data_IF_080572295873
#
_entry.id   IF_080572295873
#
_cell.length_a   1.000
_cell.length_b   1.000
_cell.length_c   1.000
_cell.angle_alpha   90.00
_cell.angle_beta   90.00
_cell.angle_gamma   90.00
#
_symmetry.space_group_name_H-M   'P 1'
#
loop_
_entity.id
_entity.type
_entity.pdbx_description
1 polymer ?
#
# COMPACT_ATOMS: atom_id res chain seq x y z
N UNK A 1 7.63 -20.66 1.75
CA UNK A 1 8.20 -20.60 2.86
C UNK A 1 9.67 -19.32 2.39
N UNK A 2 10.29 -18.97 2.90
CA UNK A 2 11.59 -18.23 2.27
C UNK A 2 12.73 -18.82 3.38
N UNK A 3 14.00 -19.11 1.88
CA UNK A 3 15.04 -19.42 2.62
C UNK A 3 15.91 -18.66 3.49
N UNK A 4 16.75 -19.59 4.25
CA UNK A 4 17.88 -18.77 5.31
C UNK A 4 18.77 -17.58 4.62
N UNK A 5 18.82 -17.66 3.02
CA UNK A 5 19.59 -16.65 2.65
C UNK A 5 18.59 -15.64 2.41
N UNK A 6 17.68 -15.47 2.29
CA UNK A 6 16.41 -14.68 1.98
C UNK A 6 16.91 -13.21 2.12
N UNK A 7 17.22 -13.32 3.46
CA UNK A 7 17.45 -12.01 4.83
C UNK A 7 18.17 -11.52 3.75
N UNK A 8 19.46 -11.83 4.00
CA UNK A 8 21.30 -11.55 3.27
C UNK A 8 20.88 -10.41 2.18
N UNK A 9 20.12 -11.53 1.24
CA UNK A 9 19.54 -11.20 -0.04
C UNK A 9 19.10 -9.73 0.33
N UNK A 10 18.00 -9.53 1.12
CA UNK A 10 17.59 -8.16 1.07
C UNK A 10 18.26 -7.31 1.69
N UNK A 11 18.98 -7.26 3.00
CA UNK A 11 19.92 -6.57 3.31
C UNK A 11 20.78 -6.00 2.67
N UNK A 12 21.68 -6.57 1.57
CA UNK A 12 22.66 -6.43 0.39
C UNK A 12 21.85 -5.34 -0.35
N UNK A 13 20.24 -5.93 -0.81
CA UNK A 13 19.89 -4.68 -1.60
C UNK A 13 19.68 -3.55 -1.18
N UNK A 14 19.52 -3.58 -0.21
CA UNK A 14 19.20 -1.94 0.95
C UNK A 14 20.14 -1.27 0.70
N UNK A 15 21.23 -2.55 0.73
CA UNK A 15 22.88 -1.73 0.81
C UNK A 15 23.23 -1.17 -0.14
N UNK A 16 22.66 -1.49 -1.52
CA UNK A 16 22.94 -0.90 -2.73
C UNK A 16 21.64 0.18 -3.04
N UNK A 17 21.07 0.37 -2.09
CA UNK A 17 20.25 1.38 -2.32
C UNK A 17 18.83 1.62 -2.93
N UNK A 18 18.68 0.06 -2.91
CA UNK A 18 17.03 -0.20 -3.60
C UNK A 18 16.13 0.34 -3.25
N UNK A 19 16.03 0.68 -1.97
CA UNK A 19 14.60 1.49 -1.37
C UNK A 19 14.49 2.67 -2.18
N UNK A 20 15.76 3.92 -2.30
CA UNK A 20 15.10 4.78 -2.89
C UNK A 20 15.24 4.64 -4.49
N UNK A 21 16.04 4.08 -4.92
CA UNK A 21 15.53 3.46 -6.27
C UNK A 21 13.94 2.78 -7.23
N UNK A 22 13.23 2.22 -6.06
CA UNK A 22 11.97 1.79 -5.85
C UNK A 22 11.08 2.80 -5.65
N UNK A 23 11.50 3.84 -4.80
CA UNK A 23 10.54 4.83 -4.66
C UNK A 23 10.26 6.16 -5.59
N UNK A 24 11.75 6.12 -6.15
CA UNK A 24 11.67 6.83 -7.53
C UNK A 24 10.98 6.21 -8.60
N UNK A 25 11.27 4.96 -8.85
CA UNK A 25 10.83 4.60 -9.84
C UNK A 25 9.56 4.34 -9.73
N UNK A 26 8.61 3.95 -8.35
CA UNK A 26 6.66 4.12 -7.97
C UNK A 26 6.35 5.98 -8.46
N UNK A 27 7.44 6.80 -8.69
CA UNK A 27 6.78 7.93 -8.62
C UNK A 27 6.79 8.69 -10.22
N UNK A 28 8.01 7.99 -10.94
CA UNK A 28 8.26 8.62 -11.97
C UNK A 28 7.54 7.64 -13.48
N UNK A 29 7.33 6.58 -13.12
CA UNK A 29 6.65 5.59 -14.28
C UNK A 29 5.22 6.02 -14.72
N UNK A 30 4.74 5.59 -15.76
CA UNK A 30 3.54 6.65 -15.88
C UNK A 30 2.43 4.98 -15.54
N UNK A 31 0.92 5.34 -16.02
CA UNK A 31 -0.19 4.68 -15.86
C UNK A 31 -0.21 3.49 -16.77
N UNK A 32 0.37 3.75 -18.17
CA UNK A 32 0.18 2.45 -19.14
C UNK A 32 0.05 1.24 -17.79
N UNK A 33 -0.69 0.37 -19.11
CA UNK A 33 -0.72 -1.41 -18.40
C UNK A 33 0.74 -1.67 -18.34
N UNK A 34 2.01 -1.76 -19.24
CA UNK A 34 2.70 -2.44 -18.90
C UNK A 34 3.75 -1.67 -17.37
N UNK A 35 3.49 -0.58 -17.12
CA UNK A 35 4.01 0.33 -16.15
C UNK A 35 3.26 0.13 -14.79
N UNK A 36 2.02 -0.73 -15.18
CA UNK A 36 0.85 -0.64 -14.15
C UNK A 36 1.79 -2.62 -13.41
N UNK A 37 2.70 -3.19 -14.38
CA UNK A 37 3.09 -4.22 -14.27
C UNK A 37 3.84 -4.18 -12.92
N UNK A 38 5.21 -3.12 -13.64
CA UNK A 38 6.35 -2.63 -13.29
C UNK A 38 6.81 -2.36 -11.76
N UNK A 39 4.99 -1.39 -11.75
CA UNK A 39 4.68 -0.82 -10.42
C UNK A 39 4.27 -1.95 -9.53
N UNK A 40 3.98 -2.98 -9.85
CA UNK A 40 3.19 -4.30 -8.96
C UNK A 40 4.70 -4.54 -8.34
N UNK A 41 5.49 -4.83 -9.36
CA UNK A 41 6.99 -5.56 -9.18
C UNK A 41 7.64 -4.77 -7.98
N UNK A 42 7.58 -3.61 -8.25
CA UNK A 42 8.55 -2.44 -7.15
C UNK A 42 7.65 -2.94 -5.89
N UNK A 43 6.37 -2.27 -5.95
CA UNK A 43 5.83 -2.49 -4.31
C UNK A 43 6.08 -3.99 -4.10
N UNK A 44 6.05 -5.14 -4.92
CA UNK A 44 6.02 -6.46 -4.17
C UNK A 44 7.51 -6.43 -3.52
N UNK A 45 8.77 -6.25 -4.29
CA UNK A 45 9.91 -5.78 -3.48
C UNK A 45 10.47 -5.04 -2.16
N UNK A 46 9.60 -3.96 -2.40
CA UNK A 46 9.24 -3.09 -1.19
C UNK A 46 8.64 -3.86 0.14
N UNK A 47 7.57 -4.59 -0.26
CA UNK A 47 7.03 -5.97 0.47
C UNK A 47 7.83 -6.91 1.11
N UNK A 48 9.01 -7.14 0.32
CA UNK A 48 9.29 -8.43 0.55
C UNK A 48 10.63 -7.85 1.16
N UNK A 49 11.17 -6.56 1.12
CA UNK A 49 11.98 -6.05 2.22
C UNK A 49 11.74 -5.64 3.71
N UNK A 50 10.42 -4.95 3.65
CA UNK A 50 9.63 -4.63 4.80
C UNK A 50 9.36 -6.15 5.47
N UNK A 51 9.39 -7.30 4.90
CA UNK A 51 9.22 -8.74 5.95
C UNK A 51 10.06 -8.27 7.07
N UNK A 52 11.57 -7.95 6.74
CA UNK A 52 12.17 -8.17 8.22
C UNK A 52 12.20 -6.70 8.75
N UNK A 53 12.24 -6.80 10.50
CA UNK A 53 11.95 -5.26 10.95
C UNK A 53 12.60 -4.34 10.78
N UNK A 54 14.10 -4.51 10.92
CA UNK A 54 15.63 -3.70 10.69
C UNK A 54 15.50 -2.83 9.06
N UNK A 55 14.63 -3.73 8.05
CA UNK A 55 14.57 -3.36 7.08
C UNK A 55 13.24 -2.35 6.66
N UNK A 56 12.45 -2.60 7.30
CA UNK A 56 11.07 -1.61 7.55
C UNK A 56 11.28 -0.62 7.90
N UNK A 57 12.20 -0.41 9.21
CA UNK A 57 12.37 0.89 9.40
C UNK A 57 13.68 1.84 8.67
N UNK A 58 14.41 1.41 7.82
CA UNK A 58 14.85 1.77 6.95
C UNK A 58 14.24 2.10 5.98
N UNK A 59 12.83 1.29 5.33
CA UNK A 59 12.30 1.94 4.44
C UNK A 59 11.34 3.36 5.20
N UNK A 60 10.31 2.93 6.21
CA UNK A 60 9.65 4.24 6.95
C UNK A 60 10.55 5.45 7.10
N UNK A 61 11.79 5.10 7.47
CA UNK A 61 13.02 6.61 7.31
C UNK A 61 13.50 7.13 6.25
N UNK A 62 13.02 6.43 4.88
CA UNK A 62 13.47 6.83 3.66
C UNK A 62 12.69 8.27 3.47
N UNK A 63 12.70 9.32 2.66
CA UNK A 63 12.36 10.37 2.30
C UNK A 63 10.87 10.38 1.70
N UNK A 64 10.28 10.67 2.52
CA UNK A 64 8.68 10.39 1.78
C UNK A 64 8.16 8.97 1.36
N UNK A 65 8.94 8.36 1.79
CA UNK A 65 8.02 6.54 1.41
C UNK A 65 6.69 5.99 1.95
N UNK A 66 6.37 6.63 3.02
CA UNK A 66 5.09 6.48 3.39
C UNK A 66 4.06 7.46 2.85
N UNK A 67 4.64 8.14 2.73
CA UNK A 67 3.55 9.66 1.55
C UNK A 67 3.58 8.94 0.20
N UNK A 68 4.59 7.98 -0.49
CA UNK A 68 4.80 7.49 -2.13
C UNK A 68 3.84 6.06 -1.91
N UNK A 69 3.91 5.44 -0.39
CA UNK A 69 2.88 4.28 -0.27
C UNK A 69 1.53 4.76 -0.50
N UNK A 70 1.21 5.39 0.35
CA UNK A 70 0.03 6.12 0.53
C UNK A 70 -0.76 6.18 -0.53
N UNK A 71 -0.10 7.49 -1.83
CA UNK A 71 -0.59 7.43 -2.85
C UNK A 71 -0.32 6.73 -3.32
N UNK A 72 0.43 5.53 -3.47
CA UNK A 72 -0.07 4.36 -4.35
C UNK A 72 -1.11 3.65 -4.30
N UNK A 73 -1.13 3.51 -2.87
CA UNK A 73 -2.72 2.99 -2.53
C UNK A 73 -4.25 3.62 -3.02
N UNK A 74 -4.18 4.65 -3.01
CA UNK A 74 -5.00 6.00 -3.47
C UNK A 74 -5.25 5.69 -5.38
N UNK A 75 -4.25 5.36 -5.70
CA UNK A 75 -4.58 5.36 -7.02
C UNK A 75 -4.31 4.41 -8.37
N UNK A 76 -4.14 3.25 -7.54
CA UNK A 76 -3.84 1.49 -7.71
C UNK A 76 -5.37 1.05 -8.51
N UNK A 77 -5.79 1.21 -9.46
CA UNK A 77 -6.71 -0.07 -9.73
C UNK A 77 -6.71 -1.09 -10.14
N UNK A 78 -5.27 -1.83 -10.02
CA UNK A 78 -5.37 -3.43 -10.50
C UNK A 78 -4.79 -4.07 -9.16
N UNK A 79 -4.52 -4.97 -9.53
CA UNK A 79 -3.85 -5.79 -8.50
C UNK A 79 -2.57 -5.25 -7.32
N UNK A 80 -1.48 -4.01 -7.88
CA UNK A 80 -1.16 -3.22 -7.33
C UNK A 80 -1.48 -2.67 -5.68
N UNK A 81 -2.85 -2.40 -5.73
CA UNK A 81 -3.83 -2.00 -4.80
C UNK A 81 -3.54 -2.81 -3.60
N UNK A 82 -3.60 -4.30 -3.81
CA UNK A 82 -3.48 -5.06 -2.87
C UNK A 82 -2.41 -4.67 -2.16
N UNK A 83 -1.07 -4.95 -2.74
CA UNK A 83 0.30 -5.04 -2.73
C UNK A 83 0.89 -3.86 -1.54
N UNK A 84 -0.17 -2.86 -1.88
CA UNK A 84 0.57 -1.52 -1.66
C UNK A 84 -0.89 -1.67 -0.06
N UNK A 85 -1.22 -1.76 0.24
CA UNK A 85 -2.22 -2.13 1.15
C UNK A 85 -1.92 -3.14 1.87
N UNK A 86 -0.85 -4.18 1.49
CA UNK A 86 -0.35 -5.11 2.82
C UNK A 86 1.08 -4.76 3.15
N UNK A 87 2.06 -3.68 2.09
CA UNK A 87 2.89 -2.87 2.67
C UNK A 87 2.59 -1.97 3.69
N UNK A 88 1.53 -0.89 3.11
CA UNK A 88 0.83 -0.01 4.30
C UNK A 88 0.40 -0.31 5.77
N UNK A 89 0.46 -1.92 5.66
CA UNK A 89 -0.24 -2.24 6.75
C UNK A 89 0.78 -2.88 7.66
N UNK A 90 2.06 -3.36 6.89
CA UNK A 90 3.39 -3.82 8.19
C UNK A 90 3.95 -2.16 8.05
N UNK A 91 3.85 -1.15 7.91
CA UNK A 91 4.45 0.10 8.00
C UNK A 91 3.34 0.97 9.22
N UNK A 92 2.28 0.66 9.08
CA UNK A 92 0.92 1.13 10.14
C UNK A 92 1.02 0.18 11.46
N UNK A 93 2.02 -1.17 11.32
CA UNK A 93 1.85 -1.68 12.18
C UNK A 93 2.48 -1.83 13.09
N UNK A 94 3.97 -0.49 12.95
CA UNK A 94 4.99 0.39 13.48
C UNK A 94 4.33 1.78 14.32
N UNK A 95 4.84 2.09 15.27
CA UNK A 95 4.80 3.38 15.61
C UNK A 95 5.39 4.32 14.80
N UNK A 96 6.79 4.20 14.26
CA UNK A 96 6.88 5.42 13.63
C UNK A 96 6.70 5.43 12.43
N UNK A 97 5.77 4.49 11.56
CA UNK A 97 5.04 4.44 10.23
C UNK A 97 3.81 5.12 10.86
N UNK A 98 3.12 5.04 11.82
CA UNK A 98 1.93 5.68 12.12
C UNK A 98 2.07 7.13 12.35
N UNK A 99 3.13 7.47 13.23
CA UNK A 99 3.56 9.10 13.39
C UNK A 99 3.68 9.58 12.60
N UNK A 100 3.89 8.38 11.24
CA UNK A 100 4.72 9.56 9.66
C UNK A 100 3.34 9.69 8.99
N UNK A 101 2.44 9.19 9.19
CA UNK A 101 1.33 9.36 8.71
C UNK A 101 0.18 10.45 9.58
N UNK A 102 -0.03 10.43 11.23
CA UNK A 102 -0.62 11.12 11.33
C UNK A 102 0.18 12.65 11.37
N UNK A 103 1.19 13.13 11.02
CA UNK A 103 2.22 13.87 10.93
C UNK A 103 1.55 14.53 9.52
N UNK A 104 1.11 13.90 8.90
CA UNK A 104 0.40 14.60 7.63
C UNK A 104 -0.84 14.60 7.46
N UNK A 105 -2.04 15.31 8.12
CA UNK A 105 -3.25 15.66 7.74
C UNK A 105 -4.01 15.34 6.66
N UNK A 106 -3.51 15.73 5.52
CA UNK A 106 -4.03 15.44 4.12
C UNK A 106 -3.79 13.85 3.88
N UNK A 107 -2.89 13.08 4.27
CA UNK A 107 -2.62 12.01 3.90
C UNK A 107 -3.59 11.25 4.51
N UNK A 108 -4.35 11.36 6.30
CA UNK A 108 -5.01 10.70 7.12
C UNK A 108 -6.25 11.34 6.37
N UNK A 109 -7.00 12.33 5.94
CA UNK A 109 -7.58 12.74 5.29
C UNK A 109 -8.18 11.94 3.90
N UNK A 110 -7.53 11.78 3.22
CA UNK A 110 -7.43 10.63 1.56
C UNK A 110 -7.50 9.60 1.95
N UNK A 111 -6.86 9.01 2.92
CA UNK A 111 -7.08 7.56 3.74
C UNK A 111 -8.92 7.50 4.47
N UNK A 112 -8.93 8.38 5.03
CA UNK A 112 -10.78 8.20 5.75
C UNK A 112 -11.78 8.75 4.30
N UNK A 113 -11.12 9.58 3.40
CA UNK A 113 -12.12 9.75 2.30
C UNK A 113 -12.12 8.12 1.54
N UNK A 114 -10.98 7.43 1.19
CA UNK A 114 -11.09 6.63 0.65
C UNK A 114 -12.45 5.35 1.27
N UNK A 115 -12.30 5.06 2.52
CA UNK A 115 -13.08 4.25 3.04
C UNK A 115 -14.34 4.77 2.92
N UNK A 116 -14.59 5.95 2.73
CA UNK A 116 -16.19 6.49 2.85
C UNK A 116 -16.33 5.99 1.68
N UNK A 117 -15.80 6.12 0.33
CA UNK A 117 -15.93 5.88 -0.98
C UNK A 117 -16.17 4.49 -1.32
N UNK A 118 -14.96 3.92 -0.57
CA UNK A 118 -15.46 2.72 -0.80
C UNK A 118 -17.09 2.14 -0.33
N UNK A 119 -17.64 2.62 0.82
CA UNK A 119 -18.61 2.33 1.43
C UNK A 119 -20.02 2.66 0.70
N UNK A 120 -20.02 4.06 0.31
CA UNK A 120 -20.64 4.92 -0.82
C UNK A 120 -20.94 4.07 -2.10
N UNK A 121 -19.85 3.69 -2.93
CA UNK A 121 -19.95 2.88 -4.31
C UNK A 121 -21.01 1.75 -3.63
N UNK A 122 -21.14 1.49 -2.25
CA UNK A 122 -21.61 -0.25 -2.03
C UNK A 122 -22.94 -0.23 -2.04
N UNK A 123 -23.56 1.04 -1.31
CA UNK A 123 -24.84 1.74 -0.84
C UNK A 123 -25.47 1.49 -2.65
N UNK A 124 -24.31 2.59 -3.40
CA UNK A 124 -25.43 2.62 -4.39
C UNK A 124 -25.59 1.78 -5.61
N UNK A 125 -24.36 1.04 -5.71
CA UNK A 125 -24.78 -0.92 -6.18
C UNK A 125 -25.75 -1.65 -5.79
N UNK A 126 -26.02 -1.33 -4.04
CA UNK A 126 -27.46 -2.71 -3.81
C UNK A 126 -28.67 -1.76 -4.21
N UNK A 127 -28.39 -0.53 -4.54
CA UNK A 127 -29.96 0.41 -4.82
C UNK A 127 -30.58 -0.13 -6.33
N UNK A 128 -29.38 -0.19 -7.01
CA UNK A 128 -29.41 -0.27 -8.50
C UNK A 128 -29.75 -2.06 -9.09
N UNK A 129 -30.89 -1.70 -9.50
CA UNK A 129 -31.45 -3.23 -10.11
C UNK A 129 -30.33 -4.26 -11.37
N UNK A 130 -29.49 -3.39 -11.69
CA UNK A 130 -28.61 -3.79 -12.33
C UNK A 130 -27.48 -4.52 -11.91
N UNK A 131 -27.61 -5.98 -11.28
CA UNK A 131 -26.88 -6.58 -10.29
C UNK A 131 -25.01 -6.15 -11.31
N UNK A 132 -24.02 -6.24 -10.04
CA UNK A 132 -22.72 -6.01 -10.48
C UNK A 132 -22.33 -7.41 -10.95
N UNK A 133 -21.51 -7.78 -12.13
CA UNK A 133 -20.71 -9.24 -11.95
C UNK A 133 -20.43 -9.61 -10.17
N UNK A 134 -20.27 -10.81 -9.55
CA UNK A 134 -19.87 -11.35 -8.21
C UNK A 134 -18.76 -10.80 -8.21
N UNK A 135 -17.68 -10.86 -8.94
CA UNK A 135 -16.58 -10.58 -9.23
C UNK A 135 -16.25 -9.40 -9.03
N UNK A 136 -16.69 -8.07 -9.52
CA UNK A 136 -16.76 -7.08 -9.10
C UNK A 136 -17.05 -6.41 -7.93
N UNK A 137 -18.55 -7.37 -7.36
CA UNK A 137 -18.50 -7.13 -5.67
C UNK A 137 -17.47 -7.43 -4.88
N UNK A 138 -17.46 -8.60 -5.33
CA UNK A 138 -16.20 -9.32 -3.98
C UNK A 138 -14.86 -8.54 -4.15
N UNK A 139 -14.52 -8.17 -5.45
CA UNK A 139 -13.29 -7.63 -5.17
C UNK A 139 -13.23 -5.66 -4.61
N UNK A 140 -14.38 -5.44 -4.79
CA UNK A 140 -14.89 -3.97 -4.02
C UNK A 140 -14.75 -3.83 -2.97
N UNK A 141 -15.90 -5.03 -2.20
CA UNK A 141 -15.92 -5.64 -0.86
C UNK A 141 -14.33 -5.68 -0.16
N UNK A 142 -13.59 -6.49 -0.24
CA UNK A 142 -12.40 -6.70 -0.27
C UNK A 142 -11.26 -5.62 -0.41
N UNK A 143 -11.24 -4.71 -1.25
CA UNK A 143 -10.47 -3.40 -1.02
C UNK A 143 -11.51 -2.62 0.14
N UNK A 144 -12.56 -2.38 0.43
CA UNK A 144 -13.15 -1.82 1.12
C UNK A 144 -12.34 -2.70 3.12
N UNK A 145 -12.78 -3.50 2.86
CA UNK A 145 -12.06 -4.58 4.24
C UNK A 145 -10.59 -4.32 4.39
N UNK A 146 -9.62 -4.07 3.38
CA UNK A 146 -8.26 -3.82 2.99
C UNK A 146 -8.05 -2.32 4.07
N UNK A 147 -8.80 -1.44 3.08
CA UNK A 147 -8.56 0.13 3.48
C UNK A 147 -9.32 0.64 5.21
N UNK A 148 -9.78 -0.21 5.14
CA UNK A 148 -10.87 -0.29 7.09
C UNK A 148 -9.99 -0.65 7.77
N UNK A 149 -9.13 -1.46 7.48
CA UNK A 149 -7.75 -2.19 8.09
C UNK A 149 -7.25 -1.63 8.59
N UNK A 150 -6.61 -0.70 7.33
CA UNK A 150 -5.44 0.16 7.65
C UNK A 150 -5.89 1.65 8.42
N UNK A 151 -7.09 2.29 8.24
CA UNK A 151 -7.69 2.99 9.25
C UNK A 151 -7.72 2.55 10.71
N UNK A 152 -8.19 1.40 10.90
CA UNK A 152 -8.11 0.72 12.29
C UNK A 152 -6.74 0.86 12.85
N UNK A 153 -5.38 0.44 11.98
CA UNK A 153 -4.68 0.50 12.90
C UNK A 153 -4.01 2.04 13.14
N UNK A 154 -4.51 2.84 12.24
CA UNK A 154 -3.80 4.66 12.62
C UNK A 154 -4.88 4.78 14.14
N UNK A 155 -5.93 4.64 13.97
CA UNK A 155 -7.05 4.70 15.19
C UNK A 155 -6.66 4.04 16.67
N UNK A 156 -6.12 2.98 16.46
CA UNK A 156 -6.14 2.16 17.37
C UNK A 156 -4.21 2.53 18.36
N UNK A 157 -3.75 3.52 17.37
CA UNK A 157 -2.21 3.51 17.60
C UNK A 157 -1.99 4.24 18.73
#
# INVERSE_FOLDING_TARGET
MATGHSQKCCEELVAAGAIDTLLRLIQTVSRSIPDQEVLKHALSTLRNLARYPHLLQVLIQSRGSVQIIVLELLRNKNEGYFVASELLRKVCSTRTGVEAILKSPALLKRLYGLVVDHKRKGIYEKRNHRAPNLVIKENRERRLKEAAEIVKLITSA
#
